data_IF_874165018464
#
_entry.id   IF_874165018464
#
_cell.length_a   1.000
_cell.length_b   1.000
_cell.length_c   1.000
_cell.angle_alpha   90.00
_cell.angle_beta   90.00
_cell.angle_gamma   90.00
#
_symmetry.space_group_name_H-M   'P 1'
#
loop_
_entity.id
_entity.type
_entity.pdbx_description
1 polymer ?
#
# COMPACT_ATOMS: atom_id res chain seq x y z
N UNK A 1 -14.84 -2.05 3.29
CA UNK A 1 -13.78 -1.26 4.43
C UNK A 1 -14.76 -1.06 5.26
N UNK A 2 -14.82 -1.61 6.82
CA UNK A 2 -15.16 -0.73 7.88
C UNK A 2 -15.57 0.79 8.00
N UNK A 3 -16.39 0.90 8.36
CA UNK A 3 -16.67 2.60 9.05
C UNK A 3 -15.90 2.93 9.90
N UNK A 4 -16.03 2.44 10.32
CA UNK A 4 -15.13 2.60 12.40
C UNK A 4 -14.63 1.07 12.97
N UNK A 5 -13.88 1.64 14.23
CA UNK A 5 -13.34 0.58 15.41
C UNK A 5 -13.13 1.26 16.28
N UNK A 6 -12.96 0.38 17.04
CA UNK A 6 -13.21 0.94 18.82
C UNK A 6 -11.90 0.84 18.87
N UNK A 7 -11.13 1.27 19.69
CA UNK A 7 -9.86 1.44 20.13
C UNK A 7 -9.85 1.98 22.12
N UNK A 8 -9.32 0.62 22.62
CA UNK A 8 -9.82 1.06 23.89
C UNK A 8 -8.76 1.73 24.27
N UNK A 9 -9.30 3.32 25.17
CA UNK A 9 -8.49 4.22 25.61
C UNK A 9 -8.92 5.56 24.52
N UNK A 10 -9.01 5.05 22.94
CA UNK A 10 -9.03 6.21 22.53
C UNK A 10 -10.42 6.46 22.08
N UNK A 11 -11.08 5.62 22.02
CA UNK A 11 -12.63 5.18 21.79
C UNK A 11 -12.86 4.64 20.15
N UNK A 12 -13.79 5.72 19.32
CA UNK A 12 -14.49 5.30 18.53
C UNK A 12 -13.41 6.05 17.20
N UNK A 13 -12.71 5.36 16.63
CA UNK A 13 -12.04 5.58 15.09
C UNK A 13 -12.42 5.44 14.00
N UNK A 14 -13.05 6.96 13.49
CA UNK A 14 -13.64 6.94 12.16
C UNK A 14 -12.39 6.38 11.12
N UNK A 15 -13.08 5.27 9.97
CA UNK A 15 -12.26 4.95 9.40
C UNK A 15 -12.92 5.33 7.66
N UNK A 16 -11.55 5.76 7.15
CA UNK A 16 -11.97 6.18 5.11
C UNK A 16 -11.10 5.37 4.51
N UNK A 17 -11.60 5.28 3.35
CA UNK A 17 -10.07 4.38 2.14
C UNK A 17 -9.01 5.42 2.21
N UNK A 18 -7.91 4.81 2.42
CA UNK A 18 -6.76 6.04 2.06
C UNK A 18 -6.88 6.67 0.87
N UNK A 19 -6.76 7.64 0.33
CA UNK A 19 -6.52 8.64 -0.92
C UNK A 19 -5.20 7.93 -1.74
N UNK A 20 -4.17 7.48 -0.83
CA UNK A 20 -2.71 7.28 -1.92
C UNK A 20 -2.82 5.50 -1.40
N UNK A 21 -2.43 5.23 -3.22
CA UNK A 21 -2.17 3.91 -3.69
C UNK A 21 -0.84 3.65 -2.97
N UNK A 22 0.07 4.82 -3.10
CA UNK A 22 1.91 4.21 -2.94
C UNK A 22 1.59 4.14 -1.29
N UNK A 23 0.41 4.43 -0.44
CA UNK A 23 0.83 4.22 1.06
C UNK A 23 0.45 2.88 1.19
N UNK A 24 -0.81 2.45 0.87
CA UNK A 24 -1.52 1.34 0.71
C UNK A 24 -0.29 0.12 -0.11
N UNK A 25 0.49 0.34 -0.68
CA UNK A 25 1.34 -0.71 -1.71
C UNK A 25 2.60 -0.76 -0.60
N UNK A 26 2.70 0.16 0.02
CA UNK A 26 4.19 0.11 1.01
C UNK A 26 3.39 -0.83 2.43
N UNK A 27 2.48 -0.48 3.07
CA UNK A 27 1.82 -1.23 4.01
C UNK A 27 2.04 -2.17 3.63
N UNK A 28 1.79 -2.79 2.16
CA UNK A 28 1.37 -4.11 1.49
C UNK A 28 2.37 -5.08 1.80
N UNK A 29 3.50 -4.80 1.26
CA UNK A 29 4.44 -5.41 0.91
C UNK A 29 5.35 -5.64 2.58
N UNK A 30 5.31 -4.36 3.45
CA UNK A 30 5.61 -5.27 4.56
C UNK A 30 4.98 -5.97 5.53
N UNK A 31 3.73 -6.28 5.72
CA UNK A 31 2.50 -7.14 5.87
C UNK A 31 2.65 -7.98 5.78
N UNK A 32 3.12 -8.44 4.16
CA UNK A 32 3.39 -9.86 4.11
C UNK A 32 4.81 -10.63 4.37
N UNK A 33 5.92 -9.73 4.12
CA UNK A 33 7.08 -10.13 4.91
C UNK A 33 6.76 -10.35 6.88
N UNK A 34 5.95 -9.16 7.20
CA UNK A 34 5.95 -9.50 8.67
C UNK A 34 5.42 -10.66 8.91
N UNK A 35 4.58 -11.36 7.91
CA UNK A 35 4.10 -12.73 8.70
C UNK A 35 4.82 -13.94 8.16
N UNK A 36 5.39 -14.12 7.20
CA UNK A 36 6.78 -14.70 7.28
C UNK A 36 7.60 -15.01 8.19
N UNK A 37 7.60 -13.44 9.21
CA UNK A 37 9.07 -13.16 10.19
C UNK A 37 8.63 -13.64 11.17
N UNK A 38 7.32 -14.28 12.05
CA UNK A 38 6.63 -14.09 12.90
C UNK A 38 7.23 -12.50 14.15
N UNK A 39 7.51 -11.70 13.33
CA UNK A 39 7.71 -10.77 14.48
C UNK A 39 6.64 -9.75 15.28
N UNK A 40 6.21 -10.21 16.39
CA UNK A 40 4.85 -9.44 16.63
C UNK A 40 5.13 -7.68 16.86
N UNK A 41 6.52 -7.59 17.04
CA UNK A 41 6.53 -6.44 17.30
C UNK A 41 6.44 -5.22 15.84
N UNK A 42 6.81 -6.49 14.96
CA UNK A 42 6.62 -5.72 13.85
C UNK A 42 5.23 -5.45 13.26
N UNK A 43 4.05 -6.81 13.35
CA UNK A 43 2.92 -6.57 13.15
C UNK A 43 2.21 -5.66 13.77
N UNK A 44 2.83 -5.35 15.02
CA UNK A 44 1.96 -3.79 16.09
C UNK A 44 2.22 -2.88 15.20
N UNK A 45 3.29 -2.45 14.74
CA UNK A 45 3.49 -1.41 13.99
C UNK A 45 2.85 -1.44 13.03
N UNK A 46 2.46 -2.09 11.64
CA UNK A 46 1.75 -2.20 10.78
C UNK A 46 0.68 -2.10 10.58
N UNK A 47 0.03 -3.23 12.14
CA UNK A 47 -1.77 -2.51 12.52
C UNK A 47 -1.90 -1.32 12.92
N UNK A 48 -1.09 -0.45 13.59
CA UNK A 48 -1.12 0.85 13.77
C UNK A 48 -0.90 1.89 12.76
N UNK A 49 -0.09 1.73 11.68
CA UNK A 49 0.06 2.33 10.46
C UNK A 49 -0.80 1.64 9.87
N UNK A 50 -1.56 0.63 9.18
CA UNK A 50 -2.93 0.36 9.00
C UNK A 50 -4.01 1.36 8.74
N UNK A 51 -4.17 1.53 10.46
CA UNK A 51 -5.61 2.23 11.60
C UNK A 51 -4.73 3.87 11.11
N UNK A 52 -3.83 4.46 10.90
CA UNK A 52 -3.35 5.74 11.00
C UNK A 52 -3.55 6.08 9.37
N UNK A 53 -3.32 5.02 8.66
CA UNK A 53 -3.38 5.30 6.85
C UNK A 53 -5.21 5.57 6.78
N UNK A 54 -5.94 4.80 7.55
CA UNK A 54 -7.50 5.00 7.47
C UNK A 54 -7.68 6.09 8.08
N UNK A 55 -7.18 5.98 8.99
CA UNK A 55 -8.16 7.42 9.88
C UNK A 55 -8.82 8.31 9.37
N UNK A 56 -9.95 8.44 9.61
CA UNK A 56 -10.92 9.67 9.19
C UNK A 56 -10.65 10.47 10.01
N UNK A 57 -9.84 12.14 9.34
CA UNK A 57 -9.19 12.70 9.90
C UNK A 57 -10.52 13.74 9.87
N UNK A 58 -11.35 14.30 9.12
CA UNK A 58 -12.60 14.57 9.40
C UNK A 58 -13.53 14.72 10.19
N UNK A 59 -13.72 13.36 10.94
CA UNK A 59 -14.75 13.04 11.60
C UNK A 59 -13.93 12.76 12.89
N UNK A 60 -12.62 12.85 13.73
CA UNK A 60 -12.12 12.34 14.70
C UNK A 60 -11.86 14.10 15.53
N UNK A 61 -12.08 14.18 16.74
CA UNK A 61 -11.22 14.85 17.81
C UNK A 61 -9.90 14.60 17.87
N UNK A 62 -9.28 13.61 17.39
CA UNK A 62 -7.82 13.48 17.21
C UNK A 62 -7.21 14.03 15.97
N UNK A 63 -5.80 14.49 16.23
CA UNK A 63 -4.86 14.40 15.26
C UNK A 63 -3.60 13.58 14.60
N UNK A 64 -3.85 12.39 14.25
CA UNK A 64 -2.82 11.37 14.23
C UNK A 64 -1.64 11.44 13.48
N UNK A 65 -0.53 11.15 13.53
CA UNK A 65 0.87 11.31 12.60
C UNK A 65 0.01 10.76 11.20
N UNK A 66 0.69 12.11 10.54
CA UNK A 66 0.38 11.62 8.85
C UNK A 66 1.32 10.74 8.49
N UNK A 67 1.41 10.00 7.46
CA UNK A 67 2.13 9.12 6.77
C UNK A 67 3.19 10.17 5.35
N UNK A 68 3.89 9.90 5.69
CA UNK A 68 5.28 10.63 4.44
C UNK A 68 5.02 9.67 3.06
N UNK A 69 4.74 9.89 2.26
CA UNK A 69 4.53 8.53 1.51
C UNK A 69 6.34 9.03 0.53
N UNK A 70 6.62 10.12 0.66
CA UNK A 70 8.20 10.07 0.35
C UNK A 70 8.93 9.68 0.83
N UNK A 71 9.51 9.08 2.07
CA UNK A 71 10.06 8.80 2.84
C UNK A 71 9.94 6.87 2.97
N UNK A 72 8.65 6.07 2.02
CA UNK A 72 8.27 4.96 2.75
C UNK A 72 8.49 4.07 3.59
N UNK A 73 8.75 4.49 4.46
CA UNK A 73 8.77 3.77 5.63
C UNK A 73 7.98 3.63 6.80
N UNK A 74 7.34 2.83 6.12
CA UNK A 74 5.41 2.72 6.61
C UNK A 74 5.86 1.89 7.99
N UNK A 75 7.03 0.68 8.16
CA UNK A 75 7.16 0.38 9.86
C UNK A 75 7.53 1.54 10.65
N UNK A 76 8.14 2.46 10.26
CA UNK A 76 8.53 3.64 10.96
C UNK A 76 7.49 4.78 11.33
N UNK A 77 6.77 4.96 10.41
CA UNK A 77 5.35 4.94 11.10
C UNK A 77 4.18 4.61 11.60
N UNK A 78 4.60 3.49 11.42
CA UNK A 78 3.95 2.28 12.04
C UNK A 78 4.10 2.30 13.81
N UNK A 79 6.01 2.83 13.76
CA UNK A 79 6.23 2.84 15.40
C UNK A 79 5.86 3.98 15.58
N UNK A 80 5.31 5.43 15.02
CA UNK A 80 5.45 6.30 15.56
C UNK A 80 3.68 6.88 15.79
N UNK A 81 2.77 6.08 14.82
CA UNK A 81 1.92 5.94 15.08
C UNK A 81 1.08 5.25 15.73
N UNK A 82 1.94 3.75 16.97
CA UNK A 82 1.57 3.16 17.96
C UNK A 82 2.58 3.95 19.08
N UNK A 83 3.23 4.61 18.95
CA UNK A 83 3.77 5.76 20.32
C UNK A 83 2.92 6.80 20.36
N UNK A 84 1.76 7.32 19.25
CA UNK A 84 1.10 8.03 19.57
C UNK A 84 -0.38 7.96 20.10
N UNK A 85 -0.43 6.45 19.90
CA UNK A 85 -1.96 5.83 20.29
C UNK A 85 -2.11 5.85 21.55
N UNK A 86 -0.16 5.02 22.15
CA UNK A 86 -0.58 4.44 23.94
C UNK A 86 -0.16 5.99 24.08
N UNK A 87 0.40 7.10 23.89
CA UNK A 87 0.55 8.28 24.64
C UNK A 87 -0.78 9.10 25.10
N UNK A 88 -1.96 8.16 24.05
CA UNK A 88 -3.40 9.09 23.75
C UNK A 88 -4.09 8.27 24.93
N UNK A 89 -3.47 7.00 25.21
CA UNK A 89 -4.41 6.26 26.21
C UNK A 89 -4.58 4.69 25.45
N UNK A 90 -4.44 4.65 24.66
CA UNK A 90 -4.76 3.66 23.40
C UNK A 90 -3.77 2.07 24.47
N UNK A 91 -4.73 1.19 24.95
CA UNK A 91 -4.36 -0.22 25.62
C UNK A 91 -3.63 -0.98 24.14
N UNK A 92 -2.51 -1.43 24.29
CA UNK A 92 -2.05 -2.14 23.26
C UNK A 92 -2.75 -3.38 22.80
N UNK A 93 -3.20 -3.88 23.26
CA UNK A 93 -4.19 -5.03 23.04
C UNK A 93 -5.18 -4.77 22.11
N UNK A 94 -5.67 -3.80 22.73
CA UNK A 94 -7.25 -3.50 21.77
C UNK A 94 -6.47 -3.06 19.89
N UNK A 95 -5.37 -2.22 19.97
CA UNK A 95 -4.87 -2.02 19.09
C UNK A 95 -4.42 -3.53 17.75
N UNK A 96 -3.28 -4.31 18.66
CA UNK A 96 -3.08 -5.37 17.77
C UNK A 96 -4.45 -6.26 17.18
N UNK A 97 -5.89 -6.15 18.33
CA UNK A 97 -7.45 -6.75 17.74
C UNK A 97 -7.96 -6.35 16.50
N UNK A 98 -7.13 -5.24 15.93
CA UNK A 98 -7.43 -4.40 14.70
C UNK A 98 -6.79 -5.22 13.28
N UNK A 99 -6.34 -6.06 13.58
CA UNK A 99 -5.50 -6.39 12.49
C UNK A 99 -6.36 -6.59 10.88
N UNK A 100 -7.57 -6.91 11.26
CA UNK A 100 -8.11 -7.03 10.06
C UNK A 100 -8.66 -5.42 9.30
N UNK A 101 -7.96 -4.49 9.85
CA UNK A 101 -8.22 -3.08 9.01
C UNK A 101 -7.01 -3.38 7.84
N UNK A 102 -6.42 -4.06 8.41
CA UNK A 102 -4.85 -4.03 7.23
C UNK A 102 -5.15 -4.83 6.13
N UNK A 103 -6.20 -6.15 6.39
CA UNK A 103 -6.94 -7.14 5.46
C UNK A 103 -7.58 -6.37 4.72
N UNK A 104 -8.11 -5.56 5.49
CA UNK A 104 -9.40 -4.59 4.09
C UNK A 104 -8.76 -3.60 3.76
N UNK A 105 -7.55 -3.20 3.96
CA UNK A 105 -6.85 -2.37 2.96
C UNK A 105 -6.42 -2.81 1.63
N UNK A 106 -5.74 -4.41 2.33
CA UNK A 106 -5.55 -4.80 0.80
C UNK A 106 -5.93 -5.10 0.09
N UNK A 107 -7.62 -5.94 0.33
CA UNK A 107 -8.34 -5.45 -0.31
C UNK A 107 -8.82 -4.47 -1.35
N UNK A 108 -8.31 -3.28 -1.20
CA UNK A 108 -8.02 -2.17 -2.16
C UNK A 108 -7.50 -2.11 -3.33
N UNK A 109 -6.00 -2.99 -3.13
CA UNK A 109 -5.55 -2.94 -3.90
C UNK A 109 -5.91 -4.00 -5.54
N UNK A 110 -5.81 -3.66 -7.18
CA UNK A 110 -6.37 -4.04 -7.88
C UNK A 110 -5.57 -5.41 -7.85
N UNK A 111 -6.37 -6.65 -8.31
CA UNK A 111 -5.53 -8.13 -8.39
C UNK A 111 -4.59 -8.32 -9.90
N UNK A 112 -3.89 -8.85 -9.85
CA UNK A 112 -3.22 -8.97 -10.99
C UNK A 112 -3.90 -8.92 -12.50
N UNK A 113 -4.66 -9.83 -12.18
CA UNK A 113 -5.73 -9.60 -13.55
C UNK A 113 -6.55 -8.65 -13.79
N UNK A 114 -7.07 -7.87 -12.61
CA UNK A 114 -7.26 -6.55 -13.11
C UNK A 114 -6.49 -5.84 -13.91
N UNK A 115 -5.41 -6.04 -13.61
CA UNK A 115 -4.10 -4.92 -13.45
C UNK A 115 -4.23 -5.17 -15.26
N UNK A 116 -3.78 -6.59 -15.34
CA UNK A 116 -3.64 -7.08 -16.87
C UNK A 116 -4.94 -6.91 -18.07
N UNK A 117 -6.47 -6.92 -17.47
CA UNK A 117 -7.25 -6.81 -18.21
C UNK A 117 -7.45 -5.11 -18.22
N UNK A 118 -6.97 -4.53 -17.82
CA UNK A 118 -6.49 -2.67 -18.06
C UNK A 118 -5.83 -2.56 -19.15
N UNK A 119 -4.83 -3.38 -18.80
CA UNK A 119 -3.32 -3.10 -19.83
C UNK A 119 -3.82 -3.41 -21.27
N UNK A 120 -4.85 -4.23 -21.30
CA UNK A 120 -5.01 -4.63 -22.90
C UNK A 120 -6.27 -3.80 -23.31
N UNK A 121 -7.11 -2.90 -22.49
CA UNK A 121 -7.79 -2.30 -22.89
C UNK A 121 -7.87 -0.94 -23.20
N UNK A 122 -6.64 -0.52 -23.37
CA UNK A 122 -5.39 0.92 -24.11
C UNK A 122 -5.61 0.70 -25.50
N UNK A 123 -6.34 1.34 -26.30
CA UNK A 123 -6.81 1.21 -27.70
C UNK A 123 -4.80 1.35 -28.10
N UNK A 124 -4.03 0.85 -28.84
CA UNK A 124 -2.86 1.17 -29.45
C UNK A 124 -3.02 2.30 -29.93
N UNK A 125 -2.79 3.48 -29.87
CA UNK A 125 -2.78 4.92 -30.47
C UNK A 125 -1.43 4.67 -31.18
N UNK A 126 -1.61 3.91 -32.62
CA UNK A 126 -0.65 3.91 -33.75
C UNK A 126 0.54 4.30 -33.74
N UNK A 127 1.55 3.73 -32.80
CA UNK A 127 2.93 3.28 -33.34
C UNK A 127 2.65 1.90 -34.03
N UNK A 128 2.50 2.36 -35.06
CA UNK A 128 2.85 1.13 -36.54
C UNK A 128 3.51 0.64 -36.67
N UNK A 129 3.79 -0.55 -37.27
CA UNK A 129 5.45 -1.63 -36.58
C UNK A 129 6.04 -0.48 -37.83
N UNK A 130 7.25 -0.38 -37.62
CA UNK A 130 8.29 0.31 -38.70
C UNK A 130 8.44 -1.18 -39.42
N UNK A 131 7.67 -0.92 -40.84
CA UNK A 131 8.56 -1.67 -41.93
C UNK A 131 9.15 -1.30 -42.49
N UNK A 132 10.71 -1.86 -41.64
CA UNK A 132 12.23 -1.88 -42.17
C UNK A 132 12.23 -3.38 -42.83
N UNK A 133 12.59 -2.91 -44.02
CA UNK A 133 12.15 -4.02 -45.26
C UNK A 133 13.55 -4.85 -44.96
N UNK A 134 13.23 -6.19 -45.26
CA UNK A 134 13.60 -7.26 -45.71
C UNK A 134 14.61 -7.28 -47.24
N UNK A 135 15.88 -7.42 -47.35
CA UNK A 135 16.46 -8.14 -48.16
C UNK A 135 17.10 -7.06 -49.62
N UNK A 136 17.86 -7.07 -49.54
CA UNK A 136 18.88 -7.57 -51.09
C UNK A 136 20.57 -7.59 -50.69
N UNK A 137 20.85 -8.82 -51.26
CA UNK A 137 22.51 -9.10 -51.39
C UNK A 137 22.95 -9.17 -52.61
N UNK A 138 24.22 -8.41 -52.47
CA UNK A 138 24.93 -8.65 -53.61
C UNK A 138 26.31 -8.57 -53.46
N UNK A 139 26.88 -9.24 -54.13
CA UNK A 139 28.04 -9.83 -54.05
C UNK A 139 29.12 -8.75 -54.37
N UNK A 140 30.94 -8.42 -53.55
CA UNK A 140 31.97 -8.10 -54.18
C UNK A 140 33.00 -9.41 -54.17
N UNK A 141 33.56 -9.20 -55.39
CA UNK A 141 34.38 -10.45 -55.79
C UNK A 141 35.74 -9.92 -54.57
N UNK A 142 36.53 -11.09 -54.35
CA UNK A 142 37.79 -11.17 -53.92
C UNK A 142 38.84 -11.47 -54.83
N UNK A 143 39.54 -10.36 -56.07
CA UNK A 143 40.65 -11.01 -56.53
C UNK A 143 41.50 -10.30 -56.28
N UNK A 144 42.79 -10.08 -55.45
CA UNK A 144 44.25 -9.75 -55.97
C UNK A 144 45.14 -10.95 -54.69
#
# INVERSE_FOLDING_TARGET
MRDSIEVTGIGIVHLTKPRSFVAISDLNCEWWAAHESDSRAKLARLVAAGIGLAWDRSKGTHSPPIYDVTAGDVVGYGATMLDWMLKNGAVPSSIYLQRDVVDELWAILPKEAEVAAATDSFPDNGRGPGSGGAEDSKAVESAA
#
